data_IF_189889365610
#
_entry.id   IF_189889365610
#
_cell.length_a   1.000
_cell.length_b   1.000
_cell.length_c   1.000
_cell.angle_alpha   90.00
_cell.angle_beta   90.00
_cell.angle_gamma   90.00
#
_symmetry.space_group_name_H-M   'P 1'
#
loop_
_entity.id
_entity.type
_entity.pdbx_description
1 polymer ?
#
# COMPACT_ATOMS: atom_id res chain seq x y z
N UNK A 1 -12.04 -9.53 -19.09
CA UNK A 1 -11.50 -9.79 -19.93
C UNK A 1 -12.44 -8.62 -20.52
N UNK A 2 -12.27 -6.87 -21.15
CA UNK A 2 -13.19 -6.52 -21.85
C UNK A 2 -14.10 -7.22 -22.80
N UNK A 3 -14.91 -6.43 -23.29
CA UNK A 3 -16.53 -7.05 -23.80
C UNK A 3 -16.01 -7.02 -25.25
N UNK A 4 -15.47 -6.09 -25.22
CA UNK A 4 -14.83 -5.23 -27.06
C UNK A 4 -13.70 -6.18 -27.91
N UNK A 5 -13.14 -6.96 -26.38
CA UNK A 5 -12.47 -8.02 -26.85
C UNK A 5 -12.74 -9.24 -27.93
N UNK A 6 -14.41 -8.73 -27.94
CA UNK A 6 -15.09 -9.95 -28.93
C UNK A 6 -15.80 -9.11 -29.74
N UNK A 7 -15.20 -7.88 -30.05
CA UNK A 7 -15.42 -7.02 -31.37
C UNK A 7 -14.06 -6.89 -32.08
N UNK A 8 -14.40 -7.26 -33.41
CA UNK A 8 -12.99 -7.54 -34.13
C UNK A 8 -12.56 -6.61 -34.55
N UNK A 9 -12.73 -5.37 -34.13
CA UNK A 9 -12.05 -4.04 -34.02
C UNK A 9 -11.74 -3.52 -32.24
N UNK A 10 -10.71 -3.44 -32.00
CA UNK A 10 -9.80 -3.54 -30.65
C UNK A 10 -8.89 -2.68 -30.46
N UNK A 11 -8.59 -1.75 -29.63
CA UNK A 11 -7.46 -0.67 -29.65
C UNK A 11 -6.81 -0.91 -28.10
N UNK A 12 -5.87 -0.46 -27.64
CA UNK A 12 -5.09 0.07 -26.41
C UNK A 12 -6.04 -0.42 -25.28
N UNK A 13 -6.88 0.63 -25.57
CA UNK A 13 -7.96 1.24 -24.19
C UNK A 13 -8.29 -0.92 -23.41
N UNK A 14 -8.25 -1.63 -24.32
CA UNK A 14 -8.32 -2.99 -23.84
C UNK A 14 -7.64 -3.59 -22.46
N UNK A 15 -6.34 -2.84 -22.56
CA UNK A 15 -5.01 -3.14 -21.88
C UNK A 15 -5.22 -2.35 -20.82
N UNK A 16 -5.91 -0.86 -20.74
CA UNK A 16 -6.62 -0.08 -19.75
C UNK A 16 -7.85 -0.92 -19.11
N UNK A 17 -8.17 -1.57 -19.43
CA UNK A 17 -9.72 -2.87 -19.11
C UNK A 17 -8.81 -3.87 -18.05
N UNK A 18 -8.08 -4.02 -18.52
CA UNK A 18 -7.29 -5.18 -17.93
C UNK A 18 -6.30 -5.07 -16.61
N UNK A 19 -5.95 -3.58 -16.77
CA UNK A 19 -5.28 -3.06 -16.06
C UNK A 19 -6.45 -2.43 -14.93
N UNK A 20 -7.67 -2.42 -15.25
CA UNK A 20 -8.26 -2.17 -14.21
C UNK A 20 -9.01 -2.84 -13.44
N UNK A 21 -8.99 -3.93 -14.22
CA UNK A 21 -9.21 -5.49 -13.45
C UNK A 21 -8.50 -6.45 -12.43
N UNK A 22 -7.03 -5.94 -13.13
CA UNK A 22 -6.10 -6.36 -12.05
C UNK A 22 -5.85 -5.85 -10.48
N UNK A 23 -6.34 -4.10 -11.04
CA UNK A 23 -6.33 -3.46 -9.59
C UNK A 23 -7.00 -3.84 -8.77
N UNK A 24 -8.65 -3.87 -9.40
CA UNK A 24 -10.00 -4.46 -8.83
C UNK A 24 -9.52 -5.66 -7.56
N UNK A 25 -8.93 -6.78 -8.62
CA UNK A 25 -8.35 -7.74 -7.80
C UNK A 25 -7.17 -7.48 -6.56
N UNK A 26 -6.64 -6.94 -6.82
CA UNK A 26 -5.87 -6.46 -5.57
C UNK A 26 -5.85 -6.04 -4.29
N UNK A 27 -7.04 -4.86 -5.06
CA UNK A 27 -7.89 -4.10 -3.85
C UNK A 27 -8.70 -5.09 -3.14
N UNK A 28 -9.12 -5.70 -3.16
CA UNK A 28 -10.46 -6.82 -3.07
C UNK A 28 -9.67 -8.39 -2.55
N UNK A 29 -8.60 -8.28 -2.88
CA UNK A 29 -7.80 -9.77 -3.09
C UNK A 29 -8.94 -10.81 -3.32
N UNK A 30 -9.74 -10.79 -4.03
CA UNK A 30 -10.70 -11.67 -4.74
C UNK A 30 -10.77 -11.52 -5.83
N UNK A 31 -10.52 -12.64 -6.76
CA UNK A 31 -10.40 -13.06 -8.12
C UNK A 31 -11.53 -12.11 -8.63
N UNK A 32 -11.71 -11.03 -9.98
CA UNK A 32 -12.76 -10.64 -9.83
C UNK A 32 -13.53 -11.92 -10.69
N UNK A 33 -15.32 -12.02 -10.94
CA UNK A 33 -16.24 -12.88 -11.16
C UNK A 33 -16.08 -14.30 -10.75
N UNK A 34 -14.87 -14.51 -9.26
CA UNK A 34 -15.08 -15.59 -8.46
C UNK A 34 -16.68 -16.33 -8.31
N UNK A 35 -17.82 -15.52 -7.95
CA UNK A 35 -19.17 -15.65 -7.80
C UNK A 35 -19.93 -16.25 -8.84
N UNK A 36 -19.15 -16.26 -10.35
CA UNK A 36 -19.66 -16.33 -11.24
C UNK A 36 -19.18 -17.49 -12.27
N UNK A 37 -20.49 -18.65 -12.12
CA UNK A 37 -20.48 -19.56 -12.55
C UNK A 37 -20.01 -20.50 -14.47
N UNK A 38 -20.52 -19.19 -15.29
CA UNK A 38 -20.55 -19.08 -16.98
C UNK A 38 -20.49 -18.07 -17.23
N UNK A 39 -19.89 -17.70 -18.37
CA UNK A 39 -19.76 -16.83 -18.90
C UNK A 39 -20.80 -15.54 -19.61
N UNK A 40 -22.06 -15.74 -19.28
CA UNK A 40 -22.98 -15.30 -19.26
C UNK A 40 -23.53 -14.34 -17.97
N UNK A 41 -23.28 -14.87 -17.05
CA UNK A 41 -23.50 -14.43 -15.55
C UNK A 41 -22.38 -13.41 -15.20
N UNK A 42 -20.94 -13.64 -15.90
CA UNK A 42 -19.83 -12.59 -15.98
C UNK A 42 -20.70 -11.76 -17.04
N UNK A 43 -20.70 -11.54 -18.17
CA UNK A 43 -21.23 -10.88 -19.24
C UNK A 43 -22.31 -9.88 -18.56
N UNK A 44 -23.14 -10.03 -17.60
CA UNK A 44 -24.34 -9.57 -16.90
C UNK A 44 -24.10 -8.72 -15.74
N UNK A 45 -23.00 -9.25 -15.25
CA UNK A 45 -22.23 -8.66 -13.92
C UNK A 45 -21.11 -7.33 -14.52
N UNK A 46 -20.53 -7.63 -15.50
CA UNK A 46 -19.76 -6.88 -16.08
C UNK A 46 -20.79 -5.01 -17.03
N UNK A 47 -21.52 -5.79 -16.69
CA UNK A 47 -22.70 -4.66 -17.45
C UNK A 47 -23.58 -4.46 -16.44
N UNK A 48 -23.37 -4.93 -15.35
CA UNK A 48 -23.96 -4.09 -13.98
C UNK A 48 -23.61 -3.88 -13.06
N UNK A 49 -21.79 -3.98 -12.88
CA UNK A 49 -21.07 -3.65 -12.02
C UNK A 49 -21.11 -1.94 -12.46
N UNK A 50 -20.95 -0.77 -11.09
CA UNK A 50 -21.36 0.48 -11.32
C UNK A 50 -19.83 0.43 -11.09
N UNK A 51 -19.09 0.98 -12.43
CA UNK A 51 -17.93 1.21 -12.73
C UNK A 51 -17.33 2.27 -12.23
N UNK A 52 -16.66 2.22 -10.60
CA UNK A 52 -16.02 2.81 -10.06
C UNK A 52 -14.92 2.83 -10.58
N UNK A 53 -14.09 3.22 -11.21
CA UNK A 53 -12.99 3.61 -11.56
C UNK A 53 -12.90 3.91 -13.53
N UNK A 54 -12.10 4.68 -13.59
CA UNK A 54 -11.96 5.44 -15.06
C UNK A 54 -11.41 4.51 -15.88
N UNK A 55 -10.60 3.21 -15.65
CA UNK A 55 -10.47 2.22 -16.40
C UNK A 55 -11.35 1.39 -16.42
N UNK A 56 -11.89 0.93 -16.07
CA UNK A 56 -13.60 0.11 -15.99
C UNK A 56 -14.67 0.68 -16.67
N UNK A 57 -14.36 1.64 -17.34
CA UNK A 57 -15.68 2.29 -18.40
C UNK A 57 -16.10 2.02 -19.71
N UNK A 58 -17.15 2.25 -20.72
CA UNK A 58 -16.98 1.94 -21.89
C UNK A 58 -16.10 2.62 -22.45
N UNK A 59 -15.01 1.86 -23.94
CA UNK A 59 -14.62 2.34 -24.33
C UNK A 59 -14.14 3.65 -25.29
N UNK A 60 -15.76 4.56 -25.11
CA UNK A 60 -15.74 5.74 -25.40
C UNK A 60 -15.30 6.74 -23.82
N UNK A 61 -15.58 6.36 -22.95
CA UNK A 61 -15.20 6.75 -21.70
C UNK A 61 -13.99 6.79 -21.20
N UNK A 62 -13.13 5.94 -21.45
CA UNK A 62 -12.16 4.75 -20.82
C UNK A 62 -10.91 6.04 -21.12
N UNK A 63 -10.36 6.45 -20.20
CA UNK A 63 -9.15 7.44 -20.70
C UNK A 63 -7.74 6.41 -21.10
N UNK A 64 -6.74 7.22 -21.50
CA UNK A 64 -6.12 6.17 -22.15
C UNK A 64 -4.33 6.30 -21.04
N UNK A 65 -3.68 5.67 -21.41
CA UNK A 65 -2.28 5.18 -19.94
C UNK A 65 -2.15 6.57 -20.01
N UNK A 66 -1.92 7.41 -20.85
CA UNK A 66 -1.12 8.94 -20.17
C UNK A 66 -2.10 9.28 -19.31
N UNK A 67 -3.36 9.92 -19.41
CA UNK A 67 -4.52 10.16 -18.50
C UNK A 67 -4.43 9.76 -17.56
N UNK A 68 -4.46 8.52 -17.17
CA UNK A 68 -4.40 7.89 -16.17
C UNK A 68 -3.13 7.87 -14.83
N UNK A 69 -2.21 8.43 -15.93
CA UNK A 69 -0.86 8.64 -15.01
C UNK A 69 -1.34 10.21 -14.06
N UNK A 70 -2.38 11.24 -14.63
CA UNK A 70 -1.85 12.39 -14.43
C UNK A 70 -3.69 12.47 -13.42
N UNK A 71 -3.81 11.13 -12.80
CA UNK A 71 -4.80 10.84 -11.95
C UNK A 71 -4.25 10.76 -10.81
N UNK A 72 -4.55 12.15 -9.67
CA UNK A 72 -4.38 11.84 -8.42
C UNK A 72 -4.60 10.56 -7.88
N UNK A 73 -4.97 9.77 -7.82
CA UNK A 73 -4.46 7.85 -7.39
C UNK A 73 -3.37 7.63 -8.01
N UNK A 74 -2.41 8.18 -9.48
CA UNK A 74 -1.05 7.37 -9.30
C UNK A 74 -0.41 8.59 -10.00
N UNK A 75 -0.79 10.09 -9.61
CA UNK A 75 0.08 11.26 -10.02
C UNK A 75 0.91 11.18 -7.98
N UNK A 76 1.48 10.43 -7.61
CA UNK A 76 1.42 10.75 -6.56
C UNK A 76 3.59 11.76 -5.90
N UNK A 77 3.23 13.13 -5.64
CA UNK A 77 4.00 13.81 -4.65
C UNK A 77 3.50 13.85 -3.38
N UNK A 78 3.64 13.11 -2.54
CA UNK A 78 3.70 12.71 -1.35
C UNK A 78 2.28 13.00 -0.23
N UNK A 79 2.06 11.71 0.76
CA UNK A 79 1.58 11.53 1.99
C UNK A 79 0.21 11.64 1.88
N UNK A 80 -0.69 12.22 1.01
CA UNK A 80 -2.22 11.56 0.90
C UNK A 80 -2.97 10.31 0.50
N UNK A 81 -1.78 9.62 -0.13
CA UNK A 81 -2.06 7.62 -0.36
C UNK A 81 -2.58 7.31 0.84
N UNK A 82 -2.68 7.18 2.03
CA UNK A 82 -3.09 6.41 3.28
C UNK A 82 -4.35 6.21 3.49
N UNK A 83 -5.20 7.65 3.15
CA UNK A 83 -6.83 8.01 3.08
C UNK A 83 -7.43 7.33 2.33
N UNK A 84 -7.24 6.55 1.05
CA UNK A 84 -8.31 6.49 -0.29
C UNK A 84 -7.70 4.85 -0.24
N UNK A 85 -7.15 4.07 0.52
CA UNK A 85 -7.13 2.48 0.50
C UNK A 85 -7.67 1.77 1.22
N UNK A 86 -8.22 0.81 0.73
CA UNK A 86 -8.97 -0.18 2.22
C UNK A 86 -8.13 -1.32 2.58
N UNK A 87 -7.00 -1.43 1.86
CA UNK A 87 -5.80 -2.26 2.58
C UNK A 87 -4.57 -1.84 2.30
N UNK A 88 -3.36 -2.07 3.07
CA UNK A 88 -1.97 -1.83 3.00
C UNK A 88 -1.23 -2.35 2.24
N UNK A 89 -1.99 -2.31 0.53
CA UNK A 89 -0.85 -2.95 -0.49
C UNK A 89 -1.05 -2.01 -1.49
N UNK A 90 0.25 -0.99 -1.27
CA UNK A 90 0.72 -0.41 -2.14
C UNK A 90 2.04 -0.84 -2.45
N UNK A 91 2.37 -1.29 -3.06
CA UNK A 91 3.84 -1.40 -3.89
C UNK A 91 4.10 -0.13 -3.88
N UNK A 92 4.84 0.54 -2.66
CA UNK A 92 6.37 1.14 -2.79
C UNK A 92 7.33 0.06 -2.69
N UNK A 93 8.30 0.32 -3.40
CA UNK A 93 9.41 -0.79 -3.79
C UNK A 93 10.59 0.36 -2.62
N UNK A 94 10.23 0.84 -2.18
CA UNK A 94 10.60 1.32 -0.72
C UNK A 94 9.73 0.66 0.72
N UNK A 95 9.11 -0.20 0.82
CA UNK A 95 8.95 -0.84 2.09
C UNK A 95 9.41 -1.66 2.50
N UNK A 96 11.13 -2.96 2.38
CA UNK A 96 11.85 -3.44 2.97
C UNK A 96 11.41 -2.99 4.42
N UNK A 97 11.05 -2.41 5.37
CA UNK A 97 10.80 -2.33 6.38
C UNK A 97 9.73 -1.92 7.13
N UNK A 98 8.95 -2.55 8.07
CA UNK A 98 8.17 -2.60 9.07
C UNK A 98 8.03 -2.34 10.08
N UNK A 99 7.88 -1.22 11.01
CA UNK A 99 7.71 -0.68 12.07
C UNK A 99 6.58 -0.52 13.02
N UNK A 100 6.48 -1.11 14.20
CA UNK A 100 4.93 -1.90 14.84
C UNK A 100 5.61 -1.68 16.35
N UNK A 101 4.57 -0.58 17.06
CA UNK A 101 4.88 -0.84 18.27
C UNK A 101 3.60 -1.28 18.81
N UNK A 102 4.64 -1.60 20.18
CA UNK A 102 3.13 -2.59 21.46
C UNK A 102 3.39 -1.89 22.54
N UNK A 103 2.26 -1.88 23.54
CA UNK A 103 2.49 -1.45 25.21
C UNK A 103 2.47 -2.43 26.00
N UNK A 104 3.27 -2.59 26.83
CA UNK A 104 2.85 -3.78 27.88
C UNK A 104 1.92 -3.73 28.51
N UNK A 105 0.98 -4.86 28.85
CA UNK A 105 -0.24 -4.81 29.74
C UNK A 105 -0.06 -3.77 30.82
N UNK A 106 0.93 -3.58 31.86
CA UNK A 106 1.78 -2.67 32.57
C UNK A 106 1.16 -1.27 32.34
N UNK A 107 1.85 -0.68 30.99
CA UNK A 107 1.67 0.75 30.75
C UNK A 107 2.97 1.37 30.51
N UNK A 108 3.89 0.96 31.09
CA UNK A 108 5.09 1.18 31.51
C UNK A 108 6.28 1.62 30.28
N UNK A 109 6.51 0.77 29.31
CA UNK A 109 7.26 0.53 28.39
C UNK A 109 6.71 -0.11 26.85
N UNK A 110 7.05 0.68 25.93
CA UNK A 110 6.95 0.28 24.58
C UNK A 110 8.13 -0.64 24.27
N UNK A 111 7.41 -1.94 23.40
CA UNK A 111 8.60 -1.99 22.67
C UNK A 111 7.87 -2.42 21.52
N UNK A 112 9.08 -1.45 20.61
CA UNK A 112 9.23 -1.62 18.63
C UNK A 112 9.56 -2.89 18.78
N UNK A 113 8.74 -3.25 18.01
CA UNK A 113 8.96 -4.29 16.57
C UNK A 113 9.85 -3.89 14.98
N UNK A 114 11.21 -3.93 14.84
CA UNK A 114 11.43 -3.44 13.94
C UNK A 114 11.66 -4.74 12.57
N UNK A 115 10.29 -4.62 11.79
CA UNK A 115 10.75 -6.44 10.91
C UNK A 115 11.61 -5.40 9.39
N UNK A 116 12.51 -5.84 9.02
CA UNK A 116 13.43 -5.86 7.49
C UNK A 116 13.20 -6.81 6.73
N UNK A 117 13.02 -6.45 5.44
CA UNK A 117 12.75 -7.88 4.36
C UNK A 117 14.07 -7.21 3.63
N UNK A 118 14.81 -8.54 3.13
CA UNK A 118 16.05 -8.22 2.74
C UNK A 118 16.04 -8.30 0.98
N UNK A 119 16.83 -8.49 0.00
CA UNK A 119 16.90 -8.15 -1.48
C UNK A 119 16.40 -9.82 -1.95
N UNK A 120 16.52 -10.40 -1.06
CA UNK A 120 16.72 -12.19 -1.22
C UNK A 120 15.05 -12.32 -0.79
N UNK A 121 14.14 -11.59 -0.18
CA UNK A 121 13.06 -12.22 0.20
C UNK A 121 13.17 -12.31 2.05
N UNK A 122 14.17 -12.51 2.88
CA UNK A 122 15.00 -12.91 4.09
C UNK A 122 13.88 -11.74 4.98
N UNK A 123 13.08 -12.56 5.90
CA UNK A 123 12.87 -11.28 6.85
C UNK A 123 13.38 -11.39 8.11
N UNK A 124 14.00 -10.36 8.55
CA UNK A 124 14.65 -9.90 10.30
C UNK A 124 13.32 -9.25 11.06
N UNK A 125 13.23 -9.33 12.20
CA UNK A 125 12.68 -9.40 13.28
C UNK A 125 13.36 -8.78 14.50
N UNK A 126 13.46 -7.63 14.56
CA UNK A 126 13.94 -7.04 15.87
C UNK A 126 13.37 -6.03 16.75
N UNK A 127 13.68 -6.68 17.72
CA UNK A 127 12.84 -6.09 19.26
C UNK A 127 13.56 -5.27 20.25
N UNK A 128 12.89 -3.98 20.65
CA UNK A 128 13.90 -3.59 21.53
C UNK A 128 12.68 -2.86 22.26
N UNK A 129 13.01 -2.75 23.55
CA UNK A 129 12.66 -1.93 24.63
C UNK A 129 12.41 0.10 23.83
N UNK A 130 11.36 0.71 23.99
CA UNK A 130 11.75 2.35 24.16
C UNK A 130 11.30 3.08 24.56
N UNK A 131 12.05 3.65 25.34
CA UNK A 131 11.74 4.32 26.99
C UNK A 131 11.44 5.98 26.26
N UNK A 132 10.38 6.14 26.76
CA UNK A 132 9.50 8.24 26.30
C UNK A 132 9.99 9.00 26.78
N UNK A 133 11.20 8.81 27.87
CA UNK A 133 11.31 9.89 28.45
C UNK A 133 12.67 10.19 27.76
N UNK A 134 13.47 9.12 27.69
CA UNK A 134 14.58 9.39 27.67
C UNK A 134 15.44 9.00 26.32
N UNK A 135 14.52 7.84 25.18
CA UNK A 135 15.17 7.84 23.96
C UNK A 135 13.95 9.08 22.80
N UNK A 136 14.89 8.92 22.03
CA UNK A 136 14.64 9.74 20.74
C UNK A 136 14.45 8.81 19.85
N UNK A 137 13.48 9.00 18.90
CA UNK A 137 13.12 8.41 17.58
C UNK A 137 14.41 8.67 16.64
N UNK A 138 14.64 9.87 16.67
CA UNK A 138 16.35 10.53 16.00
C UNK A 138 17.33 9.37 16.52
N UNK A 139 17.74 9.20 17.67
CA UNK A 139 18.77 8.80 17.51
C UNK A 139 18.59 7.32 17.88
N UNK A 140 17.19 6.81 18.15
CA UNK A 140 17.31 5.42 18.28
C UNK A 140 17.30 5.34 16.42
N UNK A 141 16.70 5.74 15.60
CA UNK A 141 17.08 5.56 14.10
C UNK A 141 18.31 5.69 13.63
N UNK A 142 18.67 6.86 13.69
CA UNK A 142 20.76 6.30 13.61
C UNK A 142 21.29 5.57 14.32
N UNK A 143 21.19 4.86 15.34
CA UNK A 143 21.21 3.29 15.72
C UNK A 143 21.52 1.79 14.89
N UNK A 144 19.95 2.73 14.62
CA UNK A 144 19.25 1.08 13.85
C UNK A 144 19.97 1.24 12.39
N UNK A 145 20.38 2.74 11.67
CA UNK A 145 21.00 2.67 10.34
C UNK A 145 22.42 1.87 11.02
N UNK A 146 23.10 2.50 11.88
CA UNK A 146 24.42 1.61 11.83
C UNK A 146 24.55 0.62 12.35
N UNK A 147 23.77 -0.15 13.25
CA UNK A 147 23.77 -1.11 13.94
C UNK A 147 23.24 -2.81 12.56
N UNK A 148 22.43 -1.78 12.17
CA UNK A 148 21.53 -3.17 11.59
C UNK A 148 21.65 -3.33 9.92
N UNK A 149 23.05 -2.40 9.80
CA UNK A 149 23.60 -1.95 8.10
C UNK A 149 22.43 -2.09 7.05
N UNK A 150 21.51 -0.91 7.48
CA UNK A 150 20.75 -0.34 6.68
C UNK A 150 20.98 0.88 5.82
N UNK A 151 21.85 0.82 4.34
CA UNK A 151 22.84 1.45 3.80
C UNK A 151 21.80 2.53 2.85
N UNK A 152 20.52 1.66 2.73
CA UNK A 152 19.59 2.56 1.72
C UNK A 152 18.55 3.33 2.29
N UNK A 153 18.42 3.99 3.63
CA UNK A 153 17.47 4.79 4.36
C UNK A 153 18.26 6.01 4.82
N UNK A 154 17.79 7.07 4.99
CA UNK A 154 17.86 7.81 6.06
C UNK A 154 17.82 7.85 7.47
N UNK A 155 18.17 8.02 8.72
CA UNK A 155 17.77 8.10 9.74
C UNK A 155 16.42 9.08 10.20
N UNK A 156 16.43 9.88 9.55
CA UNK A 156 15.29 10.61 9.29
C UNK A 156 13.85 10.36 9.01
N UNK A 157 13.69 9.49 7.80
CA UNK A 157 12.95 8.62 7.37
C UNK A 157 12.27 7.64 8.65
N UNK A 158 13.13 7.39 8.78
CA UNK A 158 13.05 5.81 9.94
C UNK A 158 12.39 6.32 11.34
N UNK A 159 13.11 7.51 11.76
CA UNK A 159 12.57 8.48 12.97
C UNK A 159 11.24 9.04 12.67
N UNK A 160 10.86 9.29 11.69
CA UNK A 160 9.42 9.68 11.10
C UNK A 160 8.49 8.44 11.39
N UNK A 161 8.52 7.48 11.42
CA UNK A 161 7.64 5.93 11.03
C UNK A 161 7.65 5.93 12.57
N UNK A 162 8.73 5.59 13.65
CA UNK A 162 8.67 5.18 15.23
C UNK A 162 7.45 6.73 15.62
N UNK A 163 7.94 7.84 15.30
CA UNK A 163 7.18 8.65 15.59
C UNK A 163 5.51 8.70 15.28
N UNK A 164 5.32 8.34 14.38
CA UNK A 164 4.00 7.85 13.81
C UNK A 164 3.48 6.91 14.33
N UNK A 165 4.32 5.77 14.79
CA UNK A 165 3.59 4.41 15.17
C UNK A 165 3.87 4.93 16.75
N UNK A 166 4.59 5.47 17.72
CA UNK A 166 4.70 5.68 19.04
C UNK A 166 3.20 6.75 19.42
N UNK A 167 2.87 7.77 18.56
CA UNK A 167 1.86 8.73 18.65
C UNK A 167 0.45 8.39 18.14
N UNK A 168 0.50 7.34 17.06
CA UNK A 168 -0.89 6.04 17.53
C UNK A 168 -1.31 5.34 18.25
N UNK A 169 0.17 5.03 18.90
CA UNK A 169 -0.40 4.16 20.56
C UNK A 169 -0.71 6.02 21.60
N UNK A 170 0.25 6.96 21.75
CA UNK A 170 0.08 7.73 22.74
C UNK A 170 -0.04 8.79 22.73
N UNK A 171 -1.14 9.59 22.11
CA UNK A 171 -1.56 10.67 21.35
C UNK A 171 -0.42 11.91 22.08
N UNK A 172 -0.38 11.87 22.93
CA UNK A 172 0.26 12.94 23.84
C UNK A 172 1.82 12.85 24.31
N UNK A 173 2.30 12.28 23.69
CA UNK A 173 3.85 11.97 23.64
C UNK A 173 4.99 12.55 23.71
N UNK A 174 4.44 13.69 22.56
CA UNK A 174 5.52 14.82 22.17
C UNK A 174 5.39 16.78 23.09
N UNK A 175 4.14 15.92 24.38
CA UNK A 175 3.95 17.05 24.68
C UNK A 175 5.17 17.81 25.69
#
# INVERSE_FOLDING_TARGET
MALELYEEEYNELIDIYSFGMCMLEMLTSEYPYSKCSNPAQIYKKVTSIRREGKCLDRVSKRLHAYELLLDPFLASYEENFLKFLPFPCVLSQKQNMLITATMDPAGDTIFLKVQIIDNEGHARNIYFPFDIVNDTAINIASEMVKELEINDREPLEIANLIEKEISSLIPTWKD
#
